data_IF_567880164213
#
_entry.id   IF_567880164213
#
_cell.length_a   1.000
_cell.length_b   1.000
_cell.length_c   1.000
_cell.angle_alpha   90.00
_cell.angle_beta   90.00
_cell.angle_gamma   90.00
#
_symmetry.space_group_name_H-M   'P 1'
#
loop_
_entity.id
_entity.type
_entity.pdbx_description
1 polymer ?
#
# COMPACT_ATOMS: atom_id res chain seq x y z
N UNK A 1 -5.51 0.04 -11.69
CA UNK A 1 -5.44 1.41 -12.28
C UNK A 1 -4.42 2.09 -11.36
N UNK A 2 -2.96 2.68 -12.11
CA UNK A 2 -1.88 3.43 -11.50
C UNK A 2 -1.89 4.67 -12.29
N UNK A 3 -1.79 5.70 -10.88
CA UNK A 3 -1.88 7.37 -11.26
C UNK A 3 -1.94 8.35 -10.35
N UNK A 4 -2.49 9.72 -10.15
CA UNK A 4 -2.45 10.03 -9.04
C UNK A 4 -0.78 11.05 -8.66
N UNK A 5 -0.37 10.09 -8.27
CA UNK A 5 0.82 9.79 -7.93
C UNK A 5 1.85 8.62 -7.79
N UNK A 6 3.50 8.85 -8.31
CA UNK A 6 4.27 7.73 -9.17
C UNK A 6 4.41 6.71 -7.83
N UNK A 7 3.16 5.55 -8.25
CA UNK A 7 3.12 4.16 -7.88
C UNK A 7 1.93 4.35 -6.70
N UNK A 8 1.21 5.10 -6.84
CA UNK A 8 -0.43 5.34 -6.45
C UNK A 8 -1.34 4.70 -6.71
N UNK A 9 -1.67 3.17 -6.33
CA UNK A 9 -2.36 1.76 -6.90
C UNK A 9 -4.14 2.03 -6.24
N UNK A 10 -4.87 2.06 -7.55
CA UNK A 10 -6.29 2.17 -7.19
C UNK A 10 -6.73 0.78 -7.72
N UNK A 11 -7.29 -0.14 -6.82
CA UNK A 11 -8.22 -1.73 -6.23
C UNK A 11 -9.34 -1.37 -6.06
N UNK A 12 -9.31 -2.24 -6.43
CA UNK A 12 -11.09 -2.18 -6.99
C UNK A 12 -11.62 -3.54 -5.57
N UNK A 13 -12.93 -3.98 -5.62
CA UNK A 13 -13.08 -5.71 -4.67
C UNK A 13 -13.82 -4.76 -3.64
N UNK A 14 -13.57 -3.80 -2.89
CA UNK A 14 -13.52 -3.80 -1.34
C UNK A 14 -15.73 -3.89 -0.79
N UNK A 15 -15.38 -4.45 0.09
CA UNK A 15 -16.63 -4.36 1.03
C UNK A 15 -17.22 -2.77 1.01
N UNK A 16 -18.08 -3.08 1.02
CA UNK A 16 -19.73 -1.55 0.75
C UNK A 16 -19.46 -0.75 2.10
N UNK A 17 -19.52 -2.01 3.47
CA UNK A 17 -19.60 -1.20 4.52
C UNK A 17 -19.13 -0.23 5.13
N UNK A 18 -17.41 -0.36 4.74
CA UNK A 18 -16.02 0.40 5.36
C UNK A 18 -16.03 1.82 4.69
N UNK A 19 -17.05 2.67 4.25
CA UNK A 19 -17.08 4.01 3.48
C UNK A 19 -17.32 5.08 5.09
N UNK A 20 -16.33 6.04 5.77
CA UNK A 20 -16.26 6.99 6.47
C UNK A 20 -15.13 7.70 6.86
N UNK A 21 -14.93 9.04 5.90
CA UNK A 21 -13.65 10.00 5.97
C UNK A 21 -13.00 9.85 7.13
N UNK A 22 -11.82 9.95 7.41
CA UNK A 22 -11.02 10.15 7.91
C UNK A 22 -9.32 10.69 7.51
N UNK A 23 -9.30 11.93 8.09
CA UNK A 23 -7.91 12.45 7.67
C UNK A 23 -6.65 12.14 8.65
N UNK A 24 -5.27 11.62 8.24
CA UNK A 24 -4.32 11.74 8.80
C UNK A 24 -3.30 11.05 7.68
N UNK A 25 -2.82 11.14 7.12
CA UNK A 25 -1.87 10.96 5.75
C UNK A 25 -0.81 10.50 6.08
N UNK A 26 0.19 9.64 5.75
CA UNK A 26 1.05 9.00 6.67
C UNK A 26 1.92 8.40 5.34
N UNK A 27 3.13 8.50 4.82
CA UNK A 27 3.55 7.47 3.66
C UNK A 27 2.96 5.95 3.83
N UNK A 28 2.59 5.26 2.64
CA UNK A 28 2.29 3.60 3.12
C UNK A 28 0.95 3.86 3.58
N UNK A 29 -0.11 5.00 4.30
CA UNK A 29 -1.36 4.36 4.09
C UNK A 29 -2.07 3.90 3.04
N UNK A 30 -2.89 3.09 3.85
CA UNK A 30 -4.27 2.57 2.83
C UNK A 30 -5.40 3.33 3.60
N UNK A 31 -5.55 4.05 2.49
CA UNK A 31 -7.18 4.48 2.40
C UNK A 31 -8.18 3.88 1.52
N UNK A 32 -9.62 4.07 2.00
CA UNK A 32 -10.59 3.61 0.79
C UNK A 32 -11.36 4.82 0.63
N UNK A 33 -11.65 4.65 -0.60
CA UNK A 33 -12.18 5.88 -1.33
C UNK A 33 -13.56 5.29 -2.29
N UNK A 34 -14.61 5.47 -1.69
CA UNK A 34 -15.95 5.15 -2.42
C UNK A 34 -16.01 3.71 -2.64
N UNK A 35 -15.60 2.86 -3.71
CA UNK A 35 -15.81 1.24 -3.91
C UNK A 35 -14.11 1.08 -3.99
N UNK A 36 -13.21 1.76 -3.83
CA UNK A 36 -11.71 1.82 -4.33
C UNK A 36 -10.98 1.66 -3.33
N UNK A 37 -10.41 0.90 -3.01
CA UNK A 37 -8.84 1.34 -1.81
C UNK A 37 -7.27 1.44 -2.45
N UNK A 38 -6.46 1.89 -2.02
CA UNK A 38 -5.28 2.12 -2.35
C UNK A 38 -4.61 2.54 -1.24
N UNK A 39 -3.02 2.01 -1.62
CA UNK A 39 -2.28 3.20 -0.87
C UNK A 39 -1.46 4.10 -1.13
N UNK A 40 -1.17 4.95 -0.54
CA UNK A 40 -0.15 6.29 -0.56
C UNK A 40 1.27 6.20 -0.88
N UNK A 41 2.12 6.41 -1.66
CA UNK A 41 3.62 6.06 -1.68
C UNK A 41 4.29 6.90 -0.81
N UNK A 42 3.39 8.27 -1.05
CA UNK A 42 3.82 9.54 -0.77
C UNK A 42 3.02 10.57 0.24
N UNK A 43 3.29 11.23 0.90
CA UNK A 43 2.31 12.49 1.66
C UNK A 43 1.46 12.90 0.87
N UNK A 44 0.37 13.22 0.64
CA UNK A 44 -0.37 14.01 -0.42
C UNK A 44 -1.63 14.45 0.53
N UNK A 45 -2.40 15.55 0.23
CA UNK A 45 -3.75 15.60 0.40
C UNK A 45 -4.42 14.37 -0.17
N UNK A 46 -5.50 14.36 0.54
CA UNK A 46 -6.20 13.17 0.45
C UNK A 46 -7.80 13.02 1.04
N UNK A 47 -8.96 12.87 0.12
CA UNK A 47 -9.97 12.62 1.17
C UNK A 47 -10.30 10.98 1.46
N UNK A 48 -9.18 9.90 1.55
CA UNK A 48 -10.11 8.93 1.60
C UNK A 48 -10.12 8.76 3.35
N UNK A 49 -10.51 7.48 3.52
CA UNK A 49 -10.66 6.81 5.02
C UNK A 49 -9.56 6.09 4.82
N UNK A 50 -8.58 6.54 6.20
CA UNK A 50 -7.01 5.85 6.04
C UNK A 50 -7.83 4.84 7.01
N UNK A 51 -7.42 3.58 6.88
CA UNK A 51 -7.63 2.22 7.65
C UNK A 51 -6.54 1.25 7.76
N UNK A 52 -5.30 1.49 7.70
CA UNK A 52 -3.99 1.34 8.00
C UNK A 52 -2.74 2.10 7.62
N UNK A 53 -1.86 1.12 7.53
CA UNK A 53 -0.53 1.34 6.52
C UNK A 53 0.51 0.39 6.36
N UNK A 54 1.10 0.11 5.33
CA UNK A 54 2.30 -0.74 5.26
C UNK A 54 3.57 -0.15 5.51
N UNK A 55 4.37 -1.24 6.03
CA UNK A 55 5.84 -0.55 6.36
C UNK A 55 7.01 -0.46 5.10
N UNK A 56 6.05 -0.95 3.92
CA UNK A 56 7.01 -0.85 2.44
C UNK A 56 6.85 -0.03 1.78
N UNK A 57 8.86 0.16 1.15
CA UNK A 57 8.77 1.55 0.37
C UNK A 57 7.71 0.80 -0.90
N UNK A 58 6.75 1.52 -1.36
CA UNK A 58 6.24 1.16 -2.67
C UNK A 58 6.80 2.08 -4.14
N UNK A 59 7.62 2.99 -3.46
CA UNK A 59 8.36 3.62 -4.93
C UNK A 59 9.73 3.60 -4.25
N UNK A 60 10.30 2.93 -4.83
CA UNK A 60 12.25 3.95 -4.83
C UNK A 60 12.87 3.65 -6.07
N UNK A 61 13.66 4.77 -6.02
CA UNK A 61 14.50 4.61 -7.23
C UNK A 61 15.80 4.27 -7.23
N UNK A 62 15.85 3.73 -6.58
CA UNK A 62 17.48 2.89 -6.50
C UNK A 62 17.12 1.38 -6.64
N UNK A 63 15.39 0.79 -6.77
CA UNK A 63 14.97 -0.34 -6.75
C UNK A 63 15.33 -0.50 -8.41
N UNK A 64 15.60 -2.06 -8.47
CA UNK A 64 15.77 -2.42 -10.25
C UNK A 64 14.35 -1.83 -10.83
N UNK A 65 13.15 -2.50 -9.83
CA UNK A 65 11.81 -2.13 -10.41
C UNK A 65 11.27 -0.83 -9.58
N UNK A 66 10.87 0.30 -10.11
CA UNK A 66 11.05 1.74 -9.45
C UNK A 66 9.79 1.90 -8.50
N UNK A 67 8.81 0.65 -9.21
CA UNK A 67 7.48 0.45 -8.32
C UNK A 67 7.42 -0.58 -7.69
N UNK A 68 6.59 -1.05 -6.49
CA UNK A 68 6.78 -2.47 -5.81
C UNK A 68 5.29 -3.85 -6.89
N UNK A 69 4.84 -3.00 -7.65
CA UNK A 69 3.73 -4.14 -8.14
C UNK A 69 3.44 -3.38 -9.82
N UNK A 70 3.12 -3.99 -10.27
CA UNK A 70 2.82 -3.79 -11.46
C UNK A 70 1.01 -3.80 -11.96
N UNK A 71 0.46 -2.97 -12.85
CA UNK A 71 -1.11 -3.13 -13.17
C UNK A 71 -1.47 -4.44 -13.60
N UNK A 72 -2.42 -4.87 -12.82
CA UNK A 72 -3.22 -6.31 -13.08
C UNK A 72 -2.62 -7.14 -11.82
N UNK A 73 -1.64 -6.89 -11.18
CA UNK A 73 -1.42 -7.60 -10.19
C UNK A 73 -2.37 -7.93 -8.79
N UNK A 74 -2.57 -8.87 -7.98
CA UNK A 74 -3.24 -9.02 -7.19
C UNK A 74 -2.76 -8.87 -5.13
N UNK A 75 -3.02 -7.69 -4.85
CA UNK A 75 -2.74 -7.14 -3.37
C UNK A 75 -3.36 -7.90 -2.30
N UNK A 76 -2.81 -8.87 -1.48
CA UNK A 76 -3.80 -9.17 -0.56
C UNK A 76 -2.73 -8.20 1.06
N UNK A 77 -3.64 -7.71 1.97
CA UNK A 77 -3.12 -7.04 2.97
C UNK A 77 -2.87 -8.09 3.84
N UNK A 78 -2.00 -8.40 5.00
CA UNK A 78 -1.97 -9.13 5.80
C UNK A 78 -2.01 -7.79 7.23
N UNK A 79 -2.90 -8.37 8.19
CA UNK A 79 -2.42 -7.73 9.54
C UNK A 79 -1.71 -7.94 10.17
N UNK A 80 -0.65 -6.97 11.09
CA UNK A 80 0.50 -7.19 11.47
C UNK A 80 0.18 -6.43 12.84
N UNK A 81 0.87 -6.64 13.81
CA UNK A 81 0.89 -5.38 15.05
C UNK A 81 2.00 -4.39 14.95
N UNK A 82 2.34 -3.62 15.94
CA UNK A 82 3.02 -2.60 16.23
C UNK A 82 4.48 -3.05 15.48
N UNK A 83 4.84 -3.87 16.48
CA UNK A 83 6.32 -4.53 16.60
C UNK A 83 6.59 -4.83 15.61
N UNK A 84 5.65 -5.53 14.90
CA UNK A 84 6.52 -6.46 13.28
C UNK A 84 6.08 -5.22 12.29
N UNK A 85 5.55 -4.10 12.26
CA UNK A 85 5.16 -2.74 11.31
C UNK A 85 7.05 -2.55 11.65
N UNK A 86 7.57 -1.97 12.71
CA UNK A 86 8.38 -1.54 12.92
C UNK A 86 9.90 -2.41 12.53
N UNK A 87 9.80 -3.59 12.79
CA UNK A 87 10.84 -4.54 12.57
C UNK A 87 10.73 -4.85 10.89
N UNK A 88 9.85 -4.54 10.18
CA UNK A 88 9.38 -5.03 8.83
C UNK A 88 10.10 -3.86 8.00
N UNK A 89 9.78 -2.54 8.57
CA UNK A 89 10.19 -0.80 7.89
C UNK A 89 11.83 -1.12 8.48
N UNK A 90 12.48 -1.45 9.43
CA UNK A 90 13.95 -1.73 9.69
C UNK A 90 14.35 -2.53 8.16
N UNK A 91 13.77 -3.60 8.37
CA UNK A 91 14.10 -4.50 7.21
C UNK A 91 14.22 -3.93 5.62
N UNK A 92 13.15 -3.47 5.50
CA UNK A 92 12.65 -2.90 4.16
C UNK A 92 13.58 -1.39 4.07
N UNK A 93 13.90 -0.71 4.87
CA UNK A 93 14.92 0.12 4.96
C UNK A 93 16.42 -0.05 4.51
N UNK A 94 16.73 -1.22 5.27
CA UNK A 94 18.35 -2.28 4.86
C UNK A 94 17.99 -2.79 3.25
N UNK A 95 17.23 -2.84 2.64
CA UNK A 95 16.99 -3.97 1.56
C UNK A 95 16.84 -5.43 1.69
N UNK A 96 16.59 -5.68 3.42
CA UNK A 96 16.71 -6.89 3.65
C UNK A 96 15.09 -7.85 4.04
N UNK A 97 14.26 -6.68 3.26
CA UNK A 97 12.96 -7.48 3.15
C UNK A 97 12.55 -8.26 2.25
N UNK A 98 12.14 -9.33 2.12
CA UNK A 98 11.65 -10.49 1.16
C UNK A 98 10.26 -9.96 1.12
N UNK A 99 9.57 -9.52 -0.32
CA UNK A 99 8.48 -9.78 -0.53
C UNK A 99 7.68 -11.24 -0.95
N UNK A 100 6.60 -11.27 -0.36
CA UNK A 100 6.07 -12.73 -0.60
C UNK A 100 5.14 -12.76 -1.76
N UNK A 101 5.70 -13.09 -2.77
CA UNK A 101 5.13 -12.95 -4.13
C UNK A 101 4.37 -14.72 -3.95
N UNK A 102 3.41 -14.70 -4.24
CA UNK A 102 1.62 -15.77 -4.56
C UNK A 102 1.54 -15.93 -5.89
N UNK A 103 2.29 -16.87 -6.82
CA UNK A 103 1.75 -17.59 -7.50
C UNK A 103 0.51 -17.47 -7.72
N UNK A 104 -0.85 -17.68 -8.56
CA UNK A 104 -1.98 -17.65 -8.31
C UNK A 104 -1.86 -18.83 -9.62
N UNK A 105 -1.55 -20.27 -9.25
CA UNK A 105 -2.29 -21.47 -9.93
C UNK A 105 -3.72 -21.47 -10.74
N UNK A 106 -3.42 -21.53 -11.71
CA UNK A 106 -4.91 -21.15 -12.66
C UNK A 106 -6.24 -22.28 -12.37
#
# INVERSE_FOLDING_TARGET
MLGFLPGFAYLGGMNKKLNTPRLNLEVGSVGIGGEQTGIYPLVSPGGWRIIGRTPLKLYDINREDTILYKAGDYIKFIPIDKDEFYEIENLANKGKYELKILERSA
#
